data_IF_426268895033
#
_entry.id   IF_426268895033
#
_cell.length_a   1.000
_cell.length_b   1.000
_cell.length_c   1.000
_cell.angle_alpha   90.00
_cell.angle_beta   90.00
_cell.angle_gamma   90.00
#
_symmetry.space_group_name_H-M   'P 1'
#
loop_
_entity.id
_entity.type
_entity.pdbx_description
1 polymer ?
#
# COMPACT_ATOMS: atom_id res chain seq x y z
N UNK A 1 14.86 -13.54 3.31
CA UNK A 1 13.57 -14.08 2.56
C UNK A 1 12.01 -13.81 3.18
N UNK A 2 11.75 -12.99 2.41
CA UNK A 2 9.94 -12.95 3.24
C UNK A 2 9.38 -13.34 2.27
N UNK A 3 8.01 -14.18 2.82
CA UNK A 3 7.11 -14.51 2.12
C UNK A 3 5.61 -13.89 2.38
N UNK A 4 5.30 -12.89 1.41
CA UNK A 4 4.47 -12.09 1.43
C UNK A 4 2.98 -12.84 0.56
N UNK A 5 2.11 -12.79 1.56
CA UNK A 5 0.76 -12.73 0.35
C UNK A 5 0.13 -11.70 -0.02
N UNK A 6 -0.61 -11.03 -0.91
CA UNK A 6 -0.78 -9.79 -1.23
C UNK A 6 -1.96 -9.97 -1.87
N UNK A 7 -3.08 -9.77 -1.64
CA UNK A 7 -4.64 -9.26 -2.56
C UNK A 7 -4.58 -7.92 -2.70
N UNK A 8 -4.88 -7.51 -4.00
CA UNK A 8 -5.08 -6.15 -3.96
C UNK A 8 -5.56 -6.38 -5.81
N UNK A 9 -5.53 -5.20 -6.57
CA UNK A 9 -5.78 -5.15 -8.36
C UNK A 9 -4.46 -5.76 -8.88
N UNK A 10 -4.90 -6.64 -10.23
CA UNK A 10 -3.61 -6.87 -11.19
C UNK A 10 -4.07 -5.96 -12.15
N UNK A 11 -2.79 -5.28 -12.96
CA UNK A 11 -3.22 -5.45 -14.63
C UNK A 11 -2.10 -6.12 -15.73
N UNK A 12 -2.53 -6.21 -16.65
CA UNK A 12 -1.70 -6.91 -17.61
C UNK A 12 -0.72 -5.98 -18.22
N UNK A 13 -1.06 -4.61 -18.65
CA UNK A 13 -0.14 -3.59 -19.16
C UNK A 13 -0.07 -2.66 -17.45
N UNK A 14 1.52 -2.29 -17.40
CA UNK A 14 1.80 -1.15 -16.70
C UNK A 14 2.10 -1.68 -15.16
N UNK A 15 2.36 -0.80 -14.16
CA UNK A 15 2.96 -0.96 -12.53
C UNK A 15 1.86 -0.66 -11.31
N UNK A 16 0.85 -1.05 -11.55
CA UNK A 16 -0.27 -0.86 -10.37
C UNK A 16 -0.24 -2.12 -9.87
N UNK A 17 -1.28 -2.02 -8.55
CA UNK A 17 -1.62 -3.09 -7.60
C UNK A 17 -0.51 -3.87 -7.49
N UNK A 18 -0.45 -5.33 -8.21
CA UNK A 18 -0.03 -6.49 -8.43
C UNK A 18 1.13 -6.43 -8.63
N UNK A 19 0.78 -5.53 -10.05
CA UNK A 19 1.85 -5.68 -11.50
C UNK A 19 3.03 -4.66 -10.77
N UNK A 20 2.68 -4.10 -9.53
CA UNK A 20 3.65 -3.07 -9.24
C UNK A 20 4.84 -3.97 -8.36
N UNK A 21 3.94 -4.13 -7.11
CA UNK A 21 4.13 -4.72 -5.45
C UNK A 21 4.92 -5.92 -5.89
N UNK A 22 4.58 -6.92 -6.84
CA UNK A 22 5.44 -8.30 -6.80
C UNK A 22 6.43 -7.86 -7.69
N UNK A 23 6.81 -7.44 -8.77
CA UNK A 23 8.32 -7.44 -8.96
C UNK A 23 9.33 -6.49 -8.24
N UNK A 24 8.70 -5.75 -7.97
CA UNK A 24 9.13 -4.89 -6.27
C UNK A 24 9.91 -5.66 -5.30
N UNK A 25 9.22 -6.59 -4.59
CA UNK A 25 9.49 -7.50 -3.95
C UNK A 25 10.38 -8.86 -4.21
N UNK A 26 10.35 -9.35 -5.51
CA UNK A 26 11.06 -10.02 -6.30
C UNK A 26 12.24 -9.87 -6.25
N UNK A 27 12.42 -8.27 -6.86
CA UNK A 27 13.87 -7.81 -6.94
C UNK A 27 14.80 -7.66 -5.53
N UNK A 28 14.03 -7.92 -4.44
CA UNK A 28 14.64 -8.20 -3.62
C UNK A 28 14.31 -9.27 -2.94
N UNK A 29 14.12 -10.43 -3.71
CA UNK A 29 14.54 -11.95 -3.31
C UNK A 29 13.62 -12.40 -2.39
N UNK A 30 12.29 -11.62 -2.30
CA UNK A 30 11.18 -11.65 -1.45
C UNK A 30 10.21 -13.18 -2.36
N UNK A 31 9.46 -13.82 -1.74
CA UNK A 31 8.77 -14.89 -1.67
C UNK A 31 7.36 -13.74 -1.87
N UNK A 32 6.31 -14.26 -3.30
CA UNK A 32 4.70 -13.81 -3.51
C UNK A 32 3.79 -14.47 -3.50
N UNK A 33 2.91 -14.61 -3.29
CA UNK A 33 1.59 -15.04 -3.08
C UNK A 33 0.34 -13.85 -3.18
N UNK A 34 -0.06 -14.76 -4.63
CA UNK A 34 -0.54 -13.08 -5.39
C UNK A 34 -2.02 -13.79 -5.51
N UNK A 35 -2.89 -12.85 -5.38
CA UNK A 35 -4.29 -13.19 -5.42
C UNK A 35 -5.42 -11.55 -5.95
N UNK A 36 -5.32 -11.61 -7.13
CA UNK A 36 -6.01 -10.20 -7.52
C UNK A 36 -7.57 -10.26 -7.50
N UNK A 37 -7.54 -9.37 -7.09
CA UNK A 37 -9.05 -8.34 -6.91
C UNK A 37 -9.91 -8.26 -8.08
N UNK A 38 -9.26 -7.77 -9.15
CA UNK A 38 -9.39 -7.23 -10.33
C UNK A 38 -8.21 -7.84 -11.30
N UNK A 39 -8.68 -8.27 -12.59
CA UNK A 39 -7.76 -8.31 -13.50
C UNK A 39 -8.36 -7.40 -14.63
N UNK A 40 -7.65 -6.59 -15.22
CA UNK A 40 -7.53 -5.40 -15.70
C UNK A 40 -6.63 -5.30 -16.75
N UNK A 41 -6.99 -4.77 -18.27
CA UNK A 41 -5.66 -4.54 -18.99
C UNK A 41 -4.99 -3.42 -18.30
N UNK A 42 -5.01 -2.34 -17.67
CA UNK A 42 -4.35 -1.18 -17.41
C UNK A 42 -4.89 -0.50 -16.35
N UNK A 43 -4.24 0.40 -16.00
CA UNK A 43 -4.87 0.82 -14.97
C UNK A 43 -6.19 1.75 -15.84
N UNK A 44 -6.84 2.48 -14.94
CA UNK A 44 -8.28 3.07 -15.40
C UNK A 44 -7.60 4.46 -15.58
N UNK A 45 -7.00 5.29 -15.67
CA UNK A 45 -6.16 6.70 -15.72
C UNK A 45 -5.60 6.81 -17.80
N UNK A 46 -5.97 5.44 -18.39
CA UNK A 46 -6.18 5.54 -19.84
C UNK A 46 -6.91 5.59 -20.35
N UNK A 47 -7.19 6.07 -21.93
CA UNK A 47 -8.54 6.24 -22.74
C UNK A 47 -9.35 5.13 -22.43
N UNK A 48 -8.43 3.53 -22.59
CA UNK A 48 -8.92 2.37 -22.99
C UNK A 48 -8.61 1.46 -21.96
N UNK A 49 -9.54 1.05 -21.66
CA UNK A 49 -9.85 -0.42 -20.52
C UNK A 49 -10.80 -1.68 -20.92
N UNK A 50 -10.50 -2.40 -20.34
CA UNK A 50 -11.07 -3.47 -20.41
C UNK A 50 -10.93 -4.62 -19.11
N UNK A 51 -11.26 -5.35 -18.55
CA UNK A 51 -11.22 -6.22 -17.75
C UNK A 51 -12.72 -6.00 -16.31
N UNK A 52 -12.63 -6.94 -15.40
CA UNK A 52 -13.51 -6.95 -14.19
C UNK A 52 -12.83 -7.36 -12.71
N UNK A 53 -13.58 -7.46 -11.77
CA UNK A 53 -13.29 -7.64 -10.45
C UNK A 53 -13.26 -9.40 -10.98
N UNK A 54 -12.31 -9.81 -9.89
CA UNK A 54 -12.38 -11.41 -9.66
C UNK A 54 -13.34 -11.24 -8.53
N UNK A 55 -14.28 -12.67 -9.32
CA UNK A 55 -16.01 -13.33 -8.48
C UNK A 55 -15.04 -13.07 -6.52
N UNK A 56 -15.61 -12.79 -6.08
CA UNK A 56 -15.19 -12.92 -4.35
C UNK A 56 -15.36 -14.77 -3.90
N UNK A 57 -16.27 -15.33 -4.45
CA UNK A 57 -16.27 -17.08 -4.14
C UNK A 57 -15.21 -17.64 -4.90
N UNK A 58 -14.42 -17.07 -6.30
CA UNK A 58 -13.04 -17.28 -6.41
C UNK A 58 -12.14 -17.21 -5.51
N UNK A 59 -11.83 -16.21 -5.15
CA UNK A 59 -10.51 -15.30 -4.42
C UNK A 59 -11.05 -16.07 -3.39
N UNK A 60 -12.09 -16.44 -2.67
CA UNK A 60 -12.28 -17.63 -1.12
C UNK A 60 -12.00 -19.06 -1.59
N UNK A 61 -11.89 -19.87 -2.42
CA UNK A 61 -11.52 -20.65 -3.33
C UNK A 61 -10.14 -21.45 -3.40
N UNK A 62 -9.59 -19.83 -3.67
CA UNK A 62 -7.85 -20.10 -3.48
C UNK A 62 -7.37 -19.81 -2.37
N UNK A 63 -7.68 -19.35 -1.69
CA UNK A 63 -7.59 -18.90 0.08
C UNK A 63 -7.88 -20.28 0.61
N UNK A 64 -8.89 -20.97 0.35
CA UNK A 64 -8.80 -22.33 1.24
C UNK A 64 -8.32 -23.50 0.29
N UNK A 65 -7.56 -23.45 -0.74
CA UNK A 65 -6.80 -24.19 -1.35
C UNK A 65 -4.95 -23.81 -1.04
N UNK A 66 -4.98 -22.67 -0.83
CA UNK A 66 -3.48 -22.23 0.30
C UNK A 66 -3.19 -23.00 1.45
N UNK A 67 -4.57 -22.70 1.89
CA UNK A 67 -4.50 -22.89 3.11
C UNK A 67 -4.66 -25.23 3.71
N UNK A 68 -5.53 -25.44 2.87
CA UNK A 68 -5.13 -26.52 2.84
C UNK A 68 -3.73 -27.46 2.51
N UNK A 69 -3.23 -26.82 1.39
CA UNK A 69 -1.78 -27.25 1.31
C UNK A 69 -0.76 -26.76 2.13
N UNK A 70 -1.09 -25.69 3.36
CA UNK A 70 -0.08 -25.09 4.55
C UNK A 70 0.28 -24.41 3.95
N UNK A 71 -0.10 -23.57 2.90
CA UNK A 71 0.99 -22.20 2.75
C UNK A 71 0.17 -20.83 3.30
N UNK A 72 -1.35 -20.71 3.68
CA UNK A 72 -1.37 -19.95 3.68
C UNK A 72 -1.63 -19.49 5.13
N UNK A 73 -0.82 -20.06 6.20
CA UNK A 73 -0.59 -19.20 7.71
C UNK A 73 1.16 -19.61 7.52
N UNK A 74 1.99 -20.22 6.73
CA UNK A 74 3.13 -19.99 6.49
C UNK A 74 3.83 -18.39 6.16
N UNK A 75 2.53 -17.76 5.65
CA UNK A 75 3.33 -15.83 5.50
C UNK A 75 3.65 -15.42 6.16
N UNK A 76 4.83 -14.78 6.23
CA UNK A 76 5.14 -13.74 7.20
C UNK A 76 4.53 -12.26 7.14
N UNK A 77 3.67 -12.13 5.99
CA UNK A 77 3.15 -11.09 6.20
C UNK A 77 2.16 -11.17 4.92
N UNK A 78 0.74 -10.40 5.49
CA UNK A 78 0.06 -10.08 4.54
C UNK A 78 -0.33 -8.42 4.29
N UNK A 79 -0.13 -8.05 3.14
CA UNK A 79 -0.53 -6.85 2.19
C UNK A 79 -2.07 -6.66 1.37
N UNK A 80 -3.03 -5.81 2.13
CA UNK A 80 -4.01 -5.73 1.44
C UNK A 80 -4.05 -4.20 0.30
N UNK A 81 -4.46 -4.31 -0.86
CA UNK A 81 -4.41 -3.07 -1.37
C UNK A 81 -5.76 -2.61 -1.69
N UNK A 82 -6.31 -2.53 -3.08
CA UNK A 82 -6.75 -2.01 -3.77
C UNK A 82 -8.21 -3.06 -3.54
N UNK A 83 -9.43 -2.61 -3.29
CA UNK A 83 -10.77 -3.51 -2.97
C UNK A 83 -11.59 -2.97 -4.12
N UNK A 84 -12.29 -3.64 -5.45
CA UNK A 84 -13.36 -2.97 -6.24
C UNK A 84 -14.69 -3.04 -5.17
N UNK A 85 -15.02 -3.81 -4.10
CA UNK A 85 -16.20 -3.97 -3.82
C UNK A 85 -16.31 -4.35 -2.08
N UNK A 86 -17.64 -4.14 -1.43
CA UNK A 86 -17.69 -4.37 -0.25
C UNK A 86 -18.00 -5.56 0.23
N UNK A 87 -18.03 -6.62 -0.66
CA UNK A 87 -17.84 -7.90 -0.33
C UNK A 87 -16.61 -8.45 -0.15
N UNK A 88 -15.55 -7.46 -1.38
CA UNK A 88 -13.93 -7.69 -1.22
C UNK A 88 -13.34 -7.47 -0.04
N UNK A 89 -13.46 -6.11 0.58
CA UNK A 89 -13.38 -5.31 1.73
C UNK A 89 -13.82 -6.81 3.18
N UNK A 90 -14.78 -7.20 3.10
CA UNK A 90 -15.80 -8.46 3.87
C UNK A 90 -14.53 -9.71 3.91
N UNK A 91 -14.16 -9.85 2.86
CA UNK A 91 -13.08 -11.24 2.37
C UNK A 91 -11.91 -10.88 3.02
N UNK A 92 -11.22 -9.82 2.60
CA UNK A 92 -10.30 -9.05 3.15
C UNK A 92 -9.95 -9.10 4.29
N UNK A 93 -11.02 -8.75 5.55
CA UNK A 93 -11.26 -8.72 6.96
C UNK A 93 -11.48 -9.95 7.42
N UNK A 94 -11.60 -10.68 7.21
CA UNK A 94 -12.34 -12.29 7.44
C UNK A 94 -10.33 -13.04 6.99
N UNK A 95 -10.24 -13.19 6.00
CA UNK A 95 -8.56 -13.10 5.85
C UNK A 95 -7.93 -12.51 7.05
N UNK A 96 -7.37 -10.98 6.76
CA UNK A 96 -6.67 -10.26 8.05
C UNK A 96 -7.07 -11.17 9.96
N UNK A 97 -8.11 -11.14 10.07
CA UNK A 97 -8.42 -11.65 11.28
C UNK A 97 -7.83 -13.16 11.26
N UNK A 98 -7.92 -13.87 10.50
CA UNK A 98 -7.14 -15.29 10.85
C UNK A 98 -5.54 -15.54 10.76
N UNK A 99 -5.30 -14.62 9.70
CA UNK A 99 -3.92 -14.60 9.63
C UNK A 99 -3.04 -13.71 10.66
N UNK A 100 -3.52 -12.71 11.17
CA UNK A 100 -3.42 -12.19 12.32
C UNK A 100 -3.29 -12.76 13.46
N UNK A 101 -4.47 -13.93 13.95
CA UNK A 101 -4.68 -14.80 14.92
C UNK A 101 -3.48 -15.76 14.49
N UNK A 102 -3.05 -15.91 13.93
CA UNK A 102 -2.02 -17.43 13.45
C UNK A 102 -0.72 -16.13 13.61
N UNK A 103 -0.24 -14.96 14.02
CA UNK A 103 0.84 -14.31 13.76
C UNK A 103 1.05 -13.66 12.81
N UNK A 104 0.80 -13.56 11.76
CA UNK A 104 1.12 -12.86 10.19
C UNK A 104 0.91 -11.46 10.62
N UNK A 105 1.83 -10.67 10.22
CA UNK A 105 1.81 -9.15 10.01
C UNK A 105 0.99 -8.93 8.96
N UNK A 106 -0.37 -8.25 9.16
CA UNK A 106 -0.87 -7.15 8.74
C UNK A 106 -0.79 -5.85 8.05
N UNK A 107 -0.64 -5.61 6.83
CA UNK A 107 -0.20 -4.22 6.04
C UNK A 107 -1.43 -4.05 5.47
N UNK A 108 -2.05 -2.61 5.73
CA UNK A 108 -3.30 -1.99 5.14
C UNK A 108 -2.99 -1.13 4.46
N UNK A 109 -2.95 -0.82 3.19
CA UNK A 109 -2.91 0.05 2.20
C UNK A 109 -4.56 0.27 1.87
N UNK A 110 -4.67 1.79 2.35
CA UNK A 110 -6.08 1.81 2.30
C UNK A 110 -6.70 2.16 0.94
N UNK A 111 -6.51 2.00 0.04
CA UNK A 111 -6.63 2.52 -1.68
C UNK A 111 -7.75 3.38 -1.85
N UNK A 112 -8.15 4.43 -1.18
CA UNK A 112 -9.56 5.03 -1.31
C UNK A 112 -9.31 5.98 -2.68
N UNK A 113 -8.06 7.04 -2.80
CA UNK A 113 -8.12 7.45 -3.62
C UNK A 113 -7.10 8.67 -3.57
N UNK A 114 -7.21 9.95 -3.96
CA UNK A 114 -5.76 10.89 -4.06
C UNK A 114 -6.42 12.27 -4.83
N UNK A 115 -6.01 12.97 -4.15
CA UNK A 115 -5.84 14.38 -4.61
C UNK A 115 -5.31 14.99 -6.06
N UNK A 116 -5.73 15.87 -7.23
CA UNK A 116 -7.34 16.11 -6.77
C UNK A 116 -8.35 15.42 -7.37
N UNK A 117 -8.35 14.66 -7.71
CA UNK A 117 -8.90 13.14 -8.59
C UNK A 117 -10.35 12.92 -7.21
N UNK A 118 -10.33 12.65 -6.02
CA UNK A 118 -10.91 12.15 -4.85
C UNK A 118 -11.14 10.72 -4.88
N UNK A 119 -12.10 10.36 -4.25
CA UNK A 119 -12.50 8.90 -4.50
C UNK A 119 -12.36 8.05 -5.39
N UNK A 120 -11.53 6.98 -6.01
CA UNK A 120 -11.60 5.61 -6.96
C UNK A 120 -12.36 4.95 -6.61
N UNK A 121 -12.73 4.08 -5.29
CA UNK A 121 -14.03 3.64 -5.00
C UNK A 121 -15.27 4.55 -4.63
N UNK A 122 -16.79 3.34 -4.77
CA UNK A 122 -17.49 3.50 -4.28
C UNK A 122 -17.21 4.25 -2.77
N UNK A 123 -17.96 4.89 -2.04
CA UNK A 123 -18.58 5.42 -0.79
C UNK A 123 -18.70 4.42 -0.13
N UNK A 124 -19.45 3.02 -0.46
CA UNK A 124 -19.97 2.26 0.19
C UNK A 124 -18.50 1.34 0.66
N UNK A 125 -17.21 1.19 -0.04
CA UNK A 125 -16.26 0.68 0.11
C UNK A 125 -15.34 1.02 0.86
N UNK A 126 -15.41 2.73 0.33
CA UNK A 126 -14.38 3.43 1.43
C UNK A 126 -15.35 3.17 2.57
N UNK A 127 -16.32 3.17 3.11
CA UNK A 127 -16.84 3.05 4.34
C UNK A 127 -16.08 1.76 5.02
N UNK A 128 -16.82 0.66 4.34
CA UNK A 128 -16.12 -1.27 4.79
C UNK A 128 -15.00 -0.94 5.08
N UNK A 129 -14.04 -0.22 3.99
CA UNK A 129 -12.50 -0.15 4.16
C UNK A 129 -12.17 0.61 5.76
N UNK A 130 -13.03 1.81 6.21
CA UNK A 130 -12.68 2.25 7.42
C UNK A 130 -13.08 1.28 8.30
N UNK A 131 -14.38 0.64 8.27
CA UNK A 131 -15.11 0.28 9.37
C UNK A 131 -14.40 -1.60 9.69
N UNK A 132 -14.13 -2.31 8.53
CA UNK A 132 -13.85 -3.63 8.75
C UNK A 132 -12.60 -3.42 8.77
N UNK A 133 -11.69 -2.92 8.18
CA UNK A 133 -10.37 -3.09 7.52
C UNK A 133 -9.27 -2.44 8.08
N UNK A 134 -8.89 -1.44 7.73
CA UNK A 134 -8.15 -0.10 9.06
C UNK A 134 -8.22 -0.91 10.26
N UNK A 135 -9.22 -1.18 11.04
CA UNK A 135 -9.20 -1.38 12.43
C UNK A 135 -8.05 -2.52 12.58
N UNK A 136 -8.01 -3.80 11.57
CA UNK A 136 -6.99 -5.17 11.37
C UNK A 136 -5.55 -4.88 11.31
N UNK A 137 -5.09 -3.66 10.91
CA UNK A 137 -3.80 -3.62 10.25
C UNK A 137 -2.83 -3.11 11.72
N UNK A 138 -1.64 -3.88 11.68
CA UNK A 138 -0.32 -4.22 12.51
C UNK A 138 0.38 -2.47 11.87
N UNK A 139 0.35 -2.25 10.28
CA UNK A 139 0.59 -1.40 9.90
C UNK A 139 -0.33 -0.69 8.65
N UNK A 140 -0.72 0.58 8.89
CA UNK A 140 -1.72 1.24 7.57
C UNK A 140 -0.33 2.59 7.04
N UNK A 141 -0.83 2.32 5.94
CA UNK A 141 0.04 3.04 4.60
C UNK A 141 -0.91 4.15 4.29
N UNK A 142 -1.56 5.04 4.67
CA UNK A 142 -2.70 5.95 4.26
C UNK A 142 -1.98 7.14 3.74
N UNK A 143 -2.13 7.84 2.40
CA UNK A 143 -1.61 8.83 1.70
C UNK A 143 -2.36 10.17 2.49
N UNK A 144 -2.11 11.53 2.39
CA UNK A 144 -2.37 12.60 2.86
C UNK A 144 -4.70 12.69 2.65
N UNK A 145 -4.80 12.14 1.77
CA UNK A 145 -5.98 12.22 1.08
C UNK A 145 -6.77 11.55 2.20
N UNK A 146 -6.16 10.74 2.25
CA UNK A 146 -6.95 8.97 2.85
C UNK A 146 -6.88 9.19 3.92
N UNK A 147 -5.94 9.61 4.74
CA UNK A 147 -5.60 9.62 6.09
C UNK A 147 -6.79 10.71 6.68
N UNK A 148 -7.29 11.71 5.35
CA UNK A 148 -8.03 13.06 5.68
C UNK A 148 -9.82 12.41 5.79
N UNK A 149 -9.75 11.36 5.10
CA UNK A 149 -11.28 10.78 4.60
C UNK A 149 -11.14 9.50 5.78
N UNK A 150 -10.57 9.05 6.33
CA UNK A 150 -10.93 8.40 7.28
C UNK A 150 -10.73 8.86 8.59
N UNK A 151 -10.33 10.22 8.73
CA UNK A 151 -10.72 10.61 9.92
C UNK A 151 -11.43 11.84 10.01
N UNK A 152 -12.49 12.34 8.56
CA UNK A 152 -13.21 12.81 8.71
C UNK A 152 -12.15 14.66 8.42
N UNK A 153 -11.00 14.64 8.26
CA UNK A 153 -10.02 15.67 8.10
C UNK A 153 -10.28 16.25 6.82
N UNK A 154 -9.68 17.68 6.42
CA UNK A 154 -9.45 17.94 5.13
C UNK A 154 -8.51 19.30 5.02
N UNK A 155 -7.54 19.23 4.39
CA UNK A 155 -6.60 20.43 3.85
C UNK A 155 -5.54 20.64 5.18
N UNK A 156 -5.06 19.31 5.90
CA UNK A 156 -4.64 19.33 6.56
C UNK A 156 -3.14 19.49 6.37
N UNK A 157 -2.18 20.63 7.51
CA UNK A 157 -1.09 20.21 7.73
C UNK A 157 0.19 19.55 8.53
N UNK A 158 1.22 19.17 8.63
CA UNK A 158 2.07 18.27 9.28
C UNK A 158 1.05 18.46 10.38
N UNK A 159 0.70 18.80 11.19
CA UNK A 159 0.66 18.81 12.51
C UNK A 159 -1.04 18.45 12.98
N UNK A 160 -1.26 18.88 11.80
CA UNK A 160 -3.08 18.25 11.89
C UNK A 160 -2.89 16.21 11.50
N UNK A 161 -1.95 16.52 10.71
CA UNK A 161 -1.84 14.70 10.20
C UNK A 161 -1.40 14.01 10.95
N UNK A 162 -0.27 14.42 12.04
CA UNK A 162 0.11 13.96 13.26
C UNK A 162 -1.14 13.88 14.21
N UNK A 163 -2.19 14.68 14.81
CA UNK A 163 -3.05 14.46 15.37
C UNK A 163 -3.74 13.36 14.61
N UNK A 164 -4.64 13.27 13.12
CA UNK A 164 -5.32 12.51 12.51
C UNK A 164 -4.92 11.07 12.76
N UNK A 165 -3.97 10.87 12.35
CA UNK A 165 -2.98 9.59 12.86
C UNK A 165 -2.48 9.10 13.83
N UNK A 166 -2.79 10.10 14.96
CA UNK A 166 -2.42 9.30 15.99
C UNK A 166 -3.69 8.76 16.82
N UNK A 167 -5.24 9.40 16.23
CA UNK A 167 -6.54 9.00 16.76
C UNK A 167 -7.01 7.56 15.35
N UNK A 168 -6.12 7.00 14.86
CA UNK A 168 -6.18 5.92 14.38
C UNK A 168 -4.96 4.71 14.79
N UNK A 169 -4.10 5.46 15.96
CA UNK A 169 -3.38 4.19 16.36
C UNK A 169 -4.45 3.18 17.50
N UNK A 170 -5.63 3.41 17.69
CA UNK A 170 -6.57 3.22 19.16
C UNK A 170 -6.70 1.64 18.41
N UNK A 171 -6.78 1.72 17.02
CA UNK A 171 -6.77 0.13 15.93
C UNK A 171 -5.54 -0.30 15.37
N UNK A 172 -5.12 0.90 15.02
CA UNK A 172 -3.79 -0.04 13.99
C UNK A 172 -2.20 0.44 15.07
N UNK A 173 -1.92 -0.54 14.62
CA UNK A 173 -0.28 -0.91 15.44
C UNK A 173 0.45 0.21 14.97
N UNK A 174 0.88 0.55 13.85
CA UNK A 174 1.57 2.12 13.21
C UNK A 174 1.18 2.77 12.24
N UNK A 175 0.77 4.06 11.69
CA UNK A 175 0.96 5.04 10.61
C UNK A 175 1.43 5.32 9.92
N UNK A 176 1.78 4.81 8.67
CA UNK A 176 2.81 5.56 7.51
C UNK A 176 1.69 6.31 6.81
N UNK A 177 1.66 7.75 7.08
CA UNK A 177 0.96 8.25 6.22
C UNK A 177 2.37 9.17 4.87
N UNK A 178 2.26 8.73 3.97
CA UNK A 178 2.60 8.95 2.12
C UNK A 178 2.08 10.75 2.23
N UNK A 179 2.87 11.14 1.40
CA UNK A 179 2.74 12.53 0.58
C UNK A 179 2.63 13.42 1.72
N UNK A 180 3.19 13.30 3.36
CA UNK A 180 3.07 14.04 4.30
C UNK A 180 3.65 15.90 3.65
N UNK A 181 2.72 16.98 3.96
CA UNK A 181 2.81 18.20 3.77
C UNK A 181 4.02 18.82 4.38
N UNK A 182 5.23 18.40 4.40
CA UNK A 182 6.66 18.78 5.35
C UNK A 182 6.72 20.08 5.01
N UNK A 183 6.95 20.96 3.28
CA UNK A 183 7.29 22.01 3.26
C UNK A 183 7.34 22.39 1.95
N UNK A 184 7.38 23.76 1.39
CA UNK A 184 7.55 24.61 -0.10
C UNK A 184 8.26 22.93 -0.57
N UNK A 185 8.37 22.27 -2.09
CA UNK A 185 8.86 21.96 -2.66
C UNK A 185 8.94 20.72 -2.08
N UNK A 186 8.27 19.81 -0.62
CA UNK A 186 9.00 18.77 -0.13
C UNK A 186 7.89 18.49 0.82
N UNK A 187 7.95 16.90 -0.21
CA UNK A 187 6.40 16.30 0.66
C UNK A 187 7.44 15.19 1.77
N UNK A 188 6.75 13.90 2.22
CA UNK A 188 7.73 12.86 3.13
C UNK A 188 6.80 12.29 3.72
N UNK A 189 6.83 11.39 4.16
CA UNK A 189 6.18 9.91 5.29
C UNK A 189 5.90 10.58 6.82
N UNK A 190 5.11 10.78 7.00
CA UNK A 190 4.94 10.59 8.58
C UNK A 190 4.51 8.97 9.50
N UNK A 191 5.58 9.26 10.31
CA UNK A 191 5.40 8.26 10.55
C UNK A 191 4.89 8.26 12.22
N UNK A 192 4.17 7.76 12.53
CA UNK A 192 2.85 7.51 13.86
C UNK A 192 3.23 6.49 14.23
N UNK A 193 3.75 6.27 15.85
CA UNK A 193 3.07 4.91 16.46
C UNK A 193 3.17 4.86 17.88
N UNK A 194 3.11 4.32 19.03
CA UNK A 194 3.13 4.66 20.08
C UNK A 194 4.14 5.10 20.86
N UNK A 195 5.33 4.73 20.25
CA UNK A 195 6.76 5.17 20.49
C UNK A 195 7.31 6.30 20.53
N UNK A 196 6.98 6.15 18.84
CA UNK A 196 7.58 7.52 18.09
C UNK A 196 6.60 8.14 16.98
N UNK A 197 7.21 9.45 16.76
CA UNK A 197 6.40 10.37 15.74
C UNK A 197 8.05 11.02 14.59
N UNK A 198 7.57 10.37 13.55
CA UNK A 198 9.36 10.37 13.01
C UNK A 198 8.80 11.49 11.82
N UNK A 199 9.57 12.32 10.73
CA UNK A 199 9.59 12.53 9.70
C UNK A 199 10.34 12.20 8.37
N UNK A 200 10.10 11.89 7.41
CA UNK A 200 11.33 11.14 6.76
C UNK A 200 11.03 12.70 4.87
N UNK A 201 11.51 13.84 5.15
CA UNK A 201 11.58 14.44 4.13
C UNK A 201 12.16 14.24 2.90
N UNK A 202 11.70 14.07 1.89
CA UNK A 202 11.76 13.59 0.04
C UNK A 202 11.66 14.77 -0.69
N UNK A 203 12.01 15.08 -1.61
CA UNK A 203 12.08 15.81 -2.48
C UNK A 203 10.67 16.00 -3.52
N UNK A 204 9.34 16.67 -3.55
CA UNK A 204 8.57 17.12 -4.43
C UNK A 204 8.70 16.65 -5.81
N UNK A 205 8.57 15.48 -6.51
CA UNK A 205 8.77 14.98 -7.77
C UNK A 205 7.51 15.40 -8.80
N UNK A 206 7.53 16.11 -9.66
CA UNK A 206 6.27 16.08 -10.80
C UNK A 206 6.09 15.17 -11.66
N UNK A 207 5.10 14.62 -11.88
CA UNK A 207 4.97 13.44 -13.30
C UNK A 207 5.42 11.67 -12.89
N UNK A 208 5.51 11.80 -11.69
CA UNK A 208 5.43 10.82 -11.39
C UNK A 208 4.46 9.83 -11.61
N UNK A 209 4.91 8.40 -12.81
CA UNK A 209 4.22 7.56 -13.00
C UNK A 209 2.94 6.68 -11.83
N UNK A 210 2.26 6.12 -11.67
CA UNK A 210 1.11 5.50 -10.88
C UNK A 210 1.76 4.18 -10.14
N UNK A 211 1.28 3.91 -8.93
CA UNK A 211 2.10 2.59 -8.74
C UNK A 211 3.10 2.61 -7.46
N UNK A 212 3.55 4.10 -7.14
CA UNK A 212 4.61 4.46 -6.38
C UNK A 212 3.91 4.00 -4.98
N UNK A 213 2.61 4.10 -4.89
CA UNK A 213 1.59 3.50 -3.09
C UNK A 213 2.17 1.94 -3.35
N UNK A 214 1.87 1.17 -4.16
CA UNK A 214 1.70 0.00 -4.07
C UNK A 214 3.32 -0.66 -4.10
N UNK A 215 4.45 -0.38 -4.82
CA UNK A 215 5.59 -0.44 -4.11
C UNK A 215 5.82 -0.36 -2.78
N UNK A 216 5.54 0.95 -2.20
CA UNK A 216 6.17 1.63 -0.94
C UNK A 216 5.03 0.56 -0.06
N UNK A 217 4.34 0.61 0.11
CA UNK A 217 3.47 -0.42 0.89
C UNK A 217 3.60 -2.19 0.70
N UNK A 218 4.29 -2.61 -0.13
CA UNK A 218 4.93 -4.03 -0.68
C UNK A 218 6.22 -3.70 -0.50
N UNK A 219 7.26 -2.98 0.03
CA UNK A 219 8.37 -2.64 0.77
C UNK A 219 8.25 -2.87 2.18
N UNK A 220 7.84 -2.10 2.69
CA UNK A 220 6.91 -2.09 3.98
C UNK A 220 6.61 -3.64 4.68
N UNK A 221 5.62 -4.15 4.01
CA UNK A 221 4.80 -5.87 4.10
C UNK A 221 6.17 -6.75 3.75
N UNK A 222 7.24 -6.08 3.29
CA UNK A 222 8.90 -6.93 3.08
C UNK A 222 9.39 -6.88 4.22
N UNK A 223 9.30 -6.28 4.92
CA UNK A 223 9.98 -5.74 6.60
C UNK A 223 11.04 -4.33 6.12
N UNK A 224 10.49 -4.31 5.10
CA UNK A 224 11.71 -3.16 4.97
C UNK A 224 11.51 -1.80 5.88
N UNK A 225 12.64 -1.30 6.78
CA UNK A 225 12.08 0.10 7.47
C UNK A 225 11.49 1.12 6.62
N UNK A 226 10.98 1.98 6.95
CA UNK A 226 10.37 3.34 6.69
C UNK A 226 11.63 4.15 6.04
N UNK A 227 12.78 4.20 6.86
CA UNK A 227 13.74 4.99 5.58
C UNK A 227 14.36 4.11 4.50
N UNK A 228 14.31 3.04 4.78
CA UNK A 228 15.11 1.62 3.48
C UNK A 228 13.82 1.48 2.29
N UNK A 229 12.55 1.62 2.69
CA UNK A 229 11.72 1.13 1.90
C UNK A 229 11.75 3.03 0.57
N UNK A 230 11.72 4.27 2.01
CA UNK A 230 11.61 5.60 0.65
C UNK A 230 13.22 5.49 -0.31
N UNK A 231 14.22 5.48 0.81
CA UNK A 231 15.26 5.06 -0.55
C UNK A 231 15.01 4.37 -1.13
N UNK A 232 14.97 3.10 -1.54
CA UNK A 232 14.30 2.13 -2.59
C UNK A 232 13.52 2.65 -3.28
N UNK A 233 12.26 3.10 -3.03
CA UNK A 233 11.16 3.81 -3.55
C UNK A 233 11.56 5.58 -4.68
N UNK A 234 12.24 5.91 -3.85
CA UNK A 234 13.00 7.70 -4.51
C UNK A 234 14.13 7.01 -5.35
N UNK A 235 14.61 6.31 -5.53
CA UNK A 235 15.41 5.90 -6.53
C UNK A 235 14.47 5.25 -7.98
N UNK A 236 13.82 4.23 -7.58
CA UNK A 236 12.86 4.01 -8.38
C UNK A 236 11.96 4.80 -9.20
N UNK A 237 11.55 5.88 -8.27
CA UNK A 237 10.89 7.32 -8.87
C UNK A 237 11.82 8.00 -9.51
N UNK A 238 13.50 8.35 -9.33
CA UNK A 238 13.70 9.25 -9.96
C UNK A 238 14.40 8.48 -11.64
N UNK A 239 14.43 6.97 -11.62
CA UNK A 239 14.45 6.28 -12.39
C UNK A 239 13.33 5.98 -13.59
N UNK A 240 12.42 6.65 -12.75
CA UNK A 240 11.11 6.29 -13.28
C UNK A 240 10.06 8.04 -14.43
N UNK A 241 10.73 8.72 -14.07
CA UNK A 241 10.90 10.63 -14.49
C UNK A 241 10.31 10.16 -15.89
N UNK A 242 9.36 10.36 -16.46
CA UNK A 242 9.18 10.86 -17.76
C UNK A 242 8.81 9.45 -18.18
N UNK A 243 8.81 8.30 -17.72
CA UNK A 243 8.72 6.91 -18.52
C UNK A 243 6.86 6.94 -18.20
N UNK A 244 5.91 6.03 -19.02
CA UNK A 244 4.70 6.17 -19.21
C UNK A 244 4.22 4.89 -17.56
N UNK A 245 4.93 4.09 -17.28
CA UNK A 245 5.64 3.30 -16.55
C UNK A 245 6.18 3.39 -15.47
N UNK A 246 6.36 2.55 -14.27
CA UNK A 246 7.46 2.41 -13.14
C UNK A 246 8.04 1.27 -13.88
N UNK A 247 9.74 1.90 -13.76
CA UNK A 247 11.14 1.12 -14.34
C UNK A 247 11.34 0.12 -13.32
N UNK A 248 10.35 -0.64 -12.70
CA UNK A 248 10.77 -1.60 -11.69
C UNK A 248 12.14 -2.50 -11.97
N UNK A 249 11.72 -3.43 -13.30
CA UNK A 249 12.88 -4.23 -13.27
C UNK A 249 13.71 -3.91 -14.33
N UNK A 250 14.03 -2.73 -14.69
CA UNK A 250 14.71 -2.14 -15.67
C UNK A 250 15.66 -1.44 -15.26
N UNK A 251 15.33 -0.79 -13.60
CA UNK A 251 15.94 -0.15 -12.91
C UNK A 251 16.40 -0.54 -11.52
N UNK A 252 16.34 -1.79 -11.55
CA UNK A 252 16.41 -3.16 -10.31
C UNK A 252 17.89 -2.91 -9.86
N UNK A 253 18.80 -2.77 -10.49
CA UNK A 253 20.74 -2.56 -10.38
C UNK A 253 20.20 -1.86 -9.22
N UNK A 254 20.06 -0.47 -9.57
CA UNK A 254 20.30 0.67 -9.06
C UNK A 254 19.44 0.73 -7.83
N UNK A 255 17.55 0.81 -7.55
CA UNK A 255 16.91 1.15 -6.89
C UNK A 255 17.18 0.60 -5.18
N UNK A 256 17.39 -1.15 -5.91
CA UNK A 256 17.22 -2.06 -4.68
C UNK A 256 18.74 -1.98 -3.87
N UNK A 257 19.78 -0.65 -4.50
CA UNK A 257 21.27 -0.28 -3.49
C UNK A 257 21.02 0.69 -2.96
N UNK A 258 19.81 1.63 -3.29
CA UNK A 258 19.52 2.64 -2.68
C UNK A 258 19.70 2.93 -1.28
N UNK A 259 20.23 3.99 -0.79
CA UNK A 259 20.64 4.14 0.85
C UNK A 259 19.34 4.65 1.29
N UNK A 260 19.09 3.98 2.91
CA UNK A 260 18.51 4.29 3.21
C UNK A 260 17.86 5.97 3.39
N UNK A 261 17.00 6.52 3.94
CA UNK A 261 16.12 7.68 4.23
C UNK A 261 16.26 7.62 5.78
N UNK A 262 16.98 9.10 6.33
CA UNK A 262 17.15 9.27 7.69
C UNK A 262 15.56 10.31 8.38
N UNK A 263 14.79 9.62 9.08
CA UNK A 263 13.70 10.38 10.09
C UNK A 263 14.77 11.45 10.86
N UNK A 264 13.84 12.68 11.08
CA UNK A 264 13.80 14.03 11.87
C UNK A 264 12.95 13.72 13.18
N UNK A 265 13.10 13.14 14.23
CA UNK A 265 11.79 12.94 15.49
C UNK A 265 10.95 14.42 15.64
N UNK A 266 9.75 14.57 15.70
CA UNK A 266 9.06 15.53 16.12
C UNK A 266 8.12 15.49 17.41
#
# INVERSE_FOLDING_TARGET
>A
MTRVLILSSWVAHGHVGLSAAVPALQALSHEVTQLPTTVLSNHPGWPHVAGAPVPVAQIRGMIEALDANGWLMAQDALLLGYMPSSDHVALAADLARRMREAGVRVVVDPVLGDLPGGLYVSQEVACALRDDLVPLADVLTPNLFELGWLTGARGMTLAEARTAASGLLDTAGEVLVTSAPVGPGTTGLLRVSPERVQVFPVALRRGVPHGVGDVFSALVAGGLSPGQALGHLSALIDASLHAPHLRIAPAAPNWTRAAALTPTEI
#
